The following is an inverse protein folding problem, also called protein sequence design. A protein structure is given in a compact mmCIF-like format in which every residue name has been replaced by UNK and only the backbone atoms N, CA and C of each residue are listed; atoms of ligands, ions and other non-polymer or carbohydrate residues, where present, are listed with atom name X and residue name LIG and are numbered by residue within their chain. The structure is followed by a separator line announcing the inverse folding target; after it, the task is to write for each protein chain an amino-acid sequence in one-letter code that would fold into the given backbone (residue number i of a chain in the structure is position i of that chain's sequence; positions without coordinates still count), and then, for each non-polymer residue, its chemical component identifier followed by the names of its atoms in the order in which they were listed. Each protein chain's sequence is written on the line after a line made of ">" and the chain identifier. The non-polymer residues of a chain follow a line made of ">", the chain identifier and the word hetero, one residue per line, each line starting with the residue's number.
data_IF_294447842394
#
_entry.id   IF_294447842394
#
_cell.length_a   1.000
_cell.length_b   1.000
_cell.length_c   1.000
_cell.angle_alpha   90.00
_cell.angle_beta   90.00
_cell.angle_gamma   90.00
#
_symmetry.space_group_name_H-M   'P 1'
#
loop_
_entity.id
_entity.type
_entity.pdbx_description
1 polymer ?
#
# COMPACT_ATOMS: atom_id res chain seq x y z
N UNK A 1 -42.05 -70.27 19.52
CA UNK A 1 -42.52 -69.01 19.86
C UNK A 1 -41.08 -68.55 19.91
N UNK A 2 -41.19 -67.69 18.96
CA UNK A 2 -39.07 -66.96 18.52
C UNK A 2 -39.15 -65.54 18.64
N UNK A 3 -38.88 -65.23 19.24
CA UNK A 3 -38.55 -63.57 19.34
C UNK A 3 -37.61 -62.85 18.40
N UNK A 4 -37.81 -62.33 17.10
CA UNK A 4 -36.77 -61.62 16.25
C UNK A 4 -37.14 -60.06 16.92
N UNK A 5 -35.56 -59.57 17.34
CA UNK A 5 -35.44 -58.89 17.75
C UNK A 5 -35.03 -57.38 16.73
N UNK A 6 -35.49 -56.14 16.54
CA UNK A 6 -35.32 -54.96 15.97
C UNK A 6 -34.36 -54.23 16.04
N UNK A 7 -32.93 -54.33 15.37
CA UNK A 7 -31.81 -53.37 15.46
C UNK A 7 -32.41 -52.24 14.44
N UNK A 8 -32.33 -50.85 15.44
CA UNK A 8 -32.27 -49.62 14.75
C UNK A 8 -30.96 -49.33 14.54
N UNK A 9 -30.40 -49.28 13.25
CA UNK A 9 -29.05 -48.38 13.06
C UNK A 9 -29.42 -46.90 12.94
N UNK A 10 -28.37 -46.10 13.68
CA UNK A 10 -28.32 -44.98 13.29
C UNK A 10 -27.15 -44.70 12.91
N UNK A 11 -27.53 -43.90 11.45
CA UNK A 11 -26.26 -43.53 10.66
C UNK A 11 -26.29 -41.80 10.98
N UNK A 12 -24.75 -42.05 11.95
CA UNK A 12 -24.15 -40.31 12.77
C UNK A 12 -23.61 -39.92 11.00
N UNK A 13 -24.36 -38.81 10.63
CA UNK A 13 -23.35 -37.77 9.47
C UNK A 13 -23.11 -36.78 9.99
N UNK A 14 -21.53 -37.30 9.38
CA UNK A 14 -20.48 -36.14 10.22
C UNK A 14 -20.64 -35.12 9.46
N UNK A 15 -21.20 -34.16 9.64
CA UNK A 15 -20.47 -32.49 9.09
C UNK A 15 -19.44 -32.10 9.04
N UNK A 16 -18.35 -32.04 7.93
CA UNK A 16 -16.85 -31.76 7.94
C UNK A 16 -17.17 -30.42 7.18
N UNK A 17 -17.21 -29.22 8.25
CA UNK A 17 -17.11 -28.25 7.70
C UNK A 17 -15.57 -27.33 7.50
N UNK A 18 -14.99 -27.56 6.09
CA UNK A 18 -13.74 -27.20 5.56
C UNK A 18 -14.70 -25.65 5.58
N UNK A 19 -13.42 -25.13 7.12
CA UNK A 19 -13.51 -23.83 6.77
C UNK A 19 -12.59 -23.49 5.80
N UNK A 20 -12.83 -22.75 4.74
CA UNK A 20 -12.03 -21.81 3.85
C UNK A 20 -10.97 -20.60 4.91
N UNK A 21 -9.97 -20.78 5.42
CA UNK A 21 -9.22 -19.77 6.20
C UNK A 21 -9.15 -18.49 5.11
N UNK A 22 -10.03 -17.55 4.96
CA UNK A 22 -10.08 -16.49 3.88
C UNK A 22 -8.33 -15.62 3.98
N UNK A 23 -7.79 -16.21 2.59
CA UNK A 23 -6.19 -15.51 2.91
C UNK A 23 -6.26 -13.90 2.40
N UNK A 24 -7.37 -13.28 3.37
CA UNK A 24 -7.46 -11.96 2.60
C UNK A 24 -6.59 -11.10 3.79
N UNK A 25 -6.23 -11.49 4.33
CA UNK A 25 -5.36 -10.48 5.62
C UNK A 25 -4.07 -10.27 4.70
N UNK A 26 -3.74 -11.38 3.55
CA UNK A 26 -2.36 -11.28 3.20
C UNK A 26 -2.61 -10.08 2.30
N UNK A 27 -1.22 -9.28 2.56
CA UNK A 27 -1.35 -8.21 1.35
C UNK A 27 0.20 -8.63 0.38
N UNK A 28 -0.36 -8.56 -0.83
CA UNK A 28 0.78 -9.14 -1.87
C UNK A 28 0.55 -8.05 -3.57
N UNK A 29 1.54 -7.37 -4.01
CA UNK A 29 1.82 -6.59 -4.52
C UNK A 29 3.07 -6.75 -5.23
N UNK A 30 2.52 -6.79 -6.66
CA UNK A 30 3.53 -6.35 -7.47
C UNK A 30 3.07 -5.29 -8.72
N UNK A 31 3.88 -4.67 -9.55
CA UNK A 31 3.92 -4.30 -10.82
C UNK A 31 3.57 -4.07 -12.46
N UNK A 32 3.30 -5.46 -12.29
CA UNK A 32 3.76 -6.57 -13.78
C UNK A 32 2.33 -5.90 -13.99
N UNK A 33 1.38 -5.84 -13.43
CA UNK A 33 0.29 -4.85 -14.43
C UNK A 33 -0.22 -3.52 -14.35
N UNK A 34 0.44 -2.76 -14.02
CA UNK A 34 1.19 -1.40 -13.69
C UNK A 34 1.22 -0.81 -14.62
N UNK A 35 0.57 0.39 -15.53
CA UNK A 35 1.35 0.81 -16.56
C UNK A 35 2.16 1.92 -15.92
N UNK A 36 2.98 2.99 -16.56
CA UNK A 36 4.02 3.75 -16.54
C UNK A 36 3.34 5.00 -15.74
N UNK A 37 3.07 5.38 -14.51
CA UNK A 37 2.65 6.22 -13.79
C UNK A 37 3.16 6.80 -12.62
N UNK A 38 2.84 8.12 -12.09
CA UNK A 38 3.17 8.88 -10.96
C UNK A 38 2.24 8.05 -9.43
N UNK A 39 0.83 7.67 -10.25
CA UNK A 39 0.30 7.38 -8.73
C UNK A 39 0.51 5.92 -8.59
N UNK A 40 1.13 5.58 -7.79
CA UNK A 40 1.32 4.15 -6.90
C UNK A 40 0.04 3.27 -7.21
N UNK A 41 -1.17 3.45 -6.74
CA UNK A 41 -2.16 3.10 -5.99
C UNK A 41 -3.10 2.94 -5.45
N UNK A 42 -4.46 2.76 -5.02
CA UNK A 42 -5.30 3.02 -4.25
C UNK A 42 -4.67 2.51 -2.94
N UNK A 43 -4.52 1.37 -3.05
CA UNK A 43 -4.10 0.64 -1.58
C UNK A 43 -2.69 1.93 -0.89
N UNK A 44 -1.95 2.77 -1.37
CA UNK A 44 -0.80 3.51 -1.10
C UNK A 44 -1.16 4.98 -0.97
N UNK A 45 0.02 5.62 0.10
CA UNK A 45 -0.26 6.93 0.21
C UNK A 45 1.76 7.29 -0.09
N UNK A 46 2.11 7.61 -1.10
CA UNK A 46 3.54 8.43 -1.31
C UNK A 46 3.48 9.36 -0.28
N UNK A 47 4.92 9.49 0.12
CA UNK A 47 5.28 10.72 0.88
C UNK A 47 6.83 11.38 0.26
N UNK A 48 6.87 12.20 -0.34
CA UNK A 48 6.26 13.26 -1.66
C UNK A 48 5.45 12.57 -1.95
N UNK A 49 4.27 13.42 -3.07
CA UNK A 49 4.00 12.29 -3.97
C UNK A 49 4.88 12.00 -5.31
N UNK A 50 4.80 13.74 -5.80
CA UNK A 50 5.95 13.38 -6.77
C UNK A 50 6.97 12.91 -7.27
N UNK A 51 7.60 12.40 -5.71
CA UNK A 51 8.81 11.61 -5.78
C UNK A 51 8.82 10.25 -6.03
N UNK A 52 7.60 9.66 -6.31
CA UNK A 52 7.64 8.53 -6.86
C UNK A 52 6.99 7.98 -7.92
N UNK A 53 7.31 6.88 -8.41
CA UNK A 53 6.62 6.45 -9.51
C UNK A 53 6.60 4.76 -9.83
N UNK A 54 5.39 4.15 -10.73
CA UNK A 54 5.61 2.84 -11.20
C UNK A 54 6.56 2.93 -12.62
N UNK A 55 7.26 2.79 -13.01
CA UNK A 55 7.81 2.38 -13.75
C UNK A 55 9.03 1.31 -14.39
N UNK A 56 8.58 0.75 -15.79
CA UNK A 56 9.25 -0.56 -15.72
C UNK A 56 8.98 -1.78 -14.63
N UNK A 57 7.62 -1.73 -14.68
CA UNK A 57 7.23 -2.92 -13.72
C UNK A 57 7.84 -2.61 -12.17
N UNK A 58 8.15 -1.76 -11.77
CA UNK A 58 8.81 -1.45 -10.41
C UNK A 58 8.21 -0.33 -9.69
N UNK A 59 8.02 0.23 -8.82
CA UNK A 59 7.83 1.41 -7.91
C UNK A 59 9.55 2.33 -7.40
N UNK A 60 9.63 3.40 -7.99
CA UNK A 60 10.72 3.76 -8.15
C UNK A 60 10.85 5.50 -6.96
N UNK A 61 11.47 5.16 -6.48
CA UNK A 61 11.75 6.93 -5.58
C UNK A 61 12.55 7.92 -6.69
N UNK A 62 12.07 8.52 -7.09
CA UNK A 62 13.30 9.68 -7.92
C UNK A 62 13.43 10.78 -7.07
N UNK A 63 12.83 10.93 -6.21
CA UNK A 63 12.88 12.54 -4.97
C UNK A 63 14.57 12.24 -4.73
N UNK A 64 14.75 13.28 -3.77
CA UNK A 64 16.26 12.86 -2.56
C UNK A 64 15.33 13.63 -1.55
N UNK A 65 14.43 13.93 -1.30
CA UNK A 65 13.48 14.16 0.22
C UNK A 65 13.51 13.09 0.78
N UNK A 66 14.32 13.77 2.37
CA UNK A 66 14.88 12.64 3.42
C UNK A 66 13.67 11.82 4.16
N UNK A 67 13.48 10.67 4.50
CA UNK A 67 12.58 9.58 5.31
C UNK A 67 11.62 9.73 4.31
N UNK A 68 11.41 9.39 2.54
CA UNK A 68 10.35 9.44 1.54
C UNK A 68 10.09 7.84 1.63
N UNK A 69 8.50 7.99 1.68
CA UNK A 69 7.65 6.63 2.15
C UNK A 69 6.77 6.92 0.70
N UNK A 70 6.32 5.82 0.83
CA UNK A 70 4.86 4.84 0.47
C UNK A 70 4.42 3.90 1.46
N UNK A 71 3.56 4.46 2.25
CA UNK A 71 2.35 3.85 2.76
C UNK A 71 1.48 2.88 2.69
N UNK A 72 1.59 1.89 3.12
CA UNK A 72 0.38 1.02 3.21
C UNK A 72 -0.79 1.28 3.81
N UNK A 73 -2.09 1.84 2.91
CA UNK A 73 -3.22 1.98 3.59
C UNK A 73 -4.10 0.37 4.32
N UNK A 74 -4.63 -0.66 3.46
CA UNK A 74 -5.36 -0.95 3.52
C UNK A 74 -4.67 -2.07 4.54
N UNK A 75 -4.14 -2.20 5.27
CA UNK A 75 -3.35 -3.12 5.86
C UNK A 75 -2.58 -3.00 6.81
N UNK A 76 -2.77 -2.62 8.26
CA UNK A 76 -2.44 -2.51 9.52
C UNK A 76 -1.90 -3.19 9.98
N UNK A 77 -0.87 -2.98 11.09
CA UNK A 77 -0.73 -3.60 12.35
C UNK A 77 -1.30 -4.04 13.35
N UNK A 78 -2.28 -4.54 13.81
CA UNK A 78 -2.70 -4.66 15.19
C UNK A 78 -2.35 -4.54 16.38
N UNK A 79 -2.74 -3.73 17.24
CA UNK A 79 -2.10 -3.72 18.59
C UNK A 79 -2.23 -5.05 19.79
N UNK A 80 -2.89 -5.97 18.97
CA UNK A 80 -3.34 -7.50 19.43
C UNK A 80 -1.78 -8.66 19.41
N UNK A 81 -1.62 -9.41 20.49
CA UNK A 81 -0.45 -10.42 20.27
C UNK A 81 -0.72 -11.08 18.92
N UNK A 82 0.65 -10.93 18.02
CA UNK A 82 0.49 -11.84 17.04
C UNK A 82 1.78 -11.99 16.38
N UNK A 83 1.96 -12.74 14.51
CA UNK A 83 3.35 -12.21 14.30
C UNK A 83 2.95 -11.01 12.76
N UNK A 84 3.88 -10.66 12.10
CA UNK A 84 4.26 -10.18 10.62
C UNK A 84 4.99 -10.76 9.97
N UNK A 85 5.23 -10.47 8.78
CA UNK A 85 6.05 -10.48 8.13
C UNK A 85 5.95 -9.46 6.89
N UNK A 86 7.12 -8.37 6.57
CA UNK A 86 6.58 -7.60 5.87
C UNK A 86 8.04 -7.69 4.92
N UNK A 87 8.03 -7.75 3.63
CA UNK A 87 9.21 -7.92 2.86
C UNK A 87 9.02 -7.42 1.38
N UNK A 88 9.92 -6.90 1.25
CA UNK A 88 10.03 -6.36 -0.58
C UNK A 88 11.61 -7.30 -1.34
N UNK A 89 11.87 -6.75 -2.69
CA UNK A 89 12.52 -7.14 -3.49
C UNK A 89 12.71 -5.64 -3.80
N UNK A 90 14.21 -5.39 -3.48
CA UNK A 90 14.90 -3.80 -3.73
C UNK A 90 16.23 -3.98 -4.54
N UNK A 91 16.47 -2.62 -4.94
CA UNK A 91 17.67 -2.26 -5.60
C UNK A 91 17.94 -1.20 -5.76
N UNK A 92 19.28 -0.48 -6.08
CA UNK A 92 19.90 0.73 -5.86
C UNK A 92 19.67 0.81 -7.51
N UNK A 93 18.68 1.82 -7.74
CA UNK A 93 18.22 2.50 -9.25
C UNK A 93 19.64 3.80 -9.24
N UNK A 94 19.41 4.52 -8.81
CA UNK A 94 20.81 5.72 -9.06
C UNK A 94 21.44 5.40 -7.53
N UNK A 95 23.01 6.13 -7.88
CA UNK A 95 23.29 6.52 -6.41
C UNK A 95 23.73 8.13 -6.86
N UNK A 96 23.05 8.79 -5.54
CA UNK A 96 23.81 9.81 -5.14
C UNK A 96 24.78 10.51 -4.58
N UNK A 97 25.30 11.58 -4.52
CA UNK A 97 26.70 12.12 -3.80
C UNK A 97 26.58 12.14 -2.52
N UNK A 98 25.45 12.26 -1.54
CA UNK A 98 25.53 11.23 -0.17
C UNK A 98 24.86 9.85 -0.50
N UNK A 99 25.42 9.46 -0.14
CA UNK A 99 24.65 7.74 0.20
C UNK A 99 23.65 7.35 0.93
N UNK A 100 23.28 7.39 -0.09
CA UNK A 100 21.45 6.52 0.27
C UNK A 100 21.26 5.59 1.29
N UNK A 101 19.72 5.27 1.88
CA UNK A 101 19.53 4.03 2.27
C UNK A 101 18.17 3.58 2.08
N UNK A 102 17.47 2.44 2.18
CA UNK A 102 16.50 2.21 1.98
C UNK A 102 15.91 1.08 2.61
N UNK A 103 14.60 1.09 2.71
CA UNK A 103 13.85 -0.28 3.68
C UNK A 103 12.25 -0.03 3.99
N UNK A 104 12.32 -0.10 5.16
CA UNK A 104 11.12 0.00 5.74
C UNK A 104 10.83 0.79 6.72
N UNK A 105 9.63 1.32 7.35
CA UNK A 105 9.28 2.27 8.25
C UNK A 105 7.63 1.39 8.77
N UNK A 106 7.81 0.50 10.46
CA UNK A 106 7.37 -0.23 10.69
C UNK A 106 6.13 0.08 11.83
N UNK A 107 5.27 -0.28 12.25
CA UNK A 107 4.19 0.57 13.05
C UNK A 107 3.87 1.78 12.55
N UNK A 108 4.18 2.21 12.15
CA UNK A 108 3.85 3.73 11.79
C UNK A 108 2.47 4.74 12.90
N UNK A 109 2.55 4.92 13.61
CA UNK A 109 1.41 5.96 14.97
C UNK A 109 1.64 7.07 15.29
N UNK A 110 0.42 8.20 14.88
CA UNK A 110 0.70 9.27 15.75
C UNK A 110 -0.17 9.18 17.01
N UNK A 111 0.70 9.39 17.71
CA UNK A 111 0.21 9.55 19.35
C UNK A 111 -0.97 10.77 19.61
N UNK A 112 -0.87 11.78 18.59
CA UNK A 112 -1.42 13.26 18.93
C UNK A 112 -2.77 12.97 18.12
N UNK A 113 -3.15 12.49 17.08
CA UNK A 113 -4.01 12.03 15.88
C UNK A 113 -3.69 10.72 15.62
N UNK A 114 -4.92 9.63 16.25
CA UNK A 114 -4.63 7.94 15.81
C UNK A 114 -4.99 7.76 14.20
N UNK A 115 -5.86 8.55 14.02
CA UNK A 115 -6.40 8.57 12.13
C UNK A 115 -5.00 8.47 11.19
N UNK A 116 -4.87 7.17 10.39
CA UNK A 116 -3.83 6.73 9.65
C UNK A 116 -3.45 8.21 8.62
N UNK A 117 -4.28 8.77 7.89
CA UNK A 117 -3.94 9.99 7.29
C UNK A 117 -2.98 10.87 8.27
N UNK A 118 -3.20 10.96 9.34
CA UNK A 118 -2.20 12.28 10.50
C UNK A 118 -0.76 10.86 10.58
N UNK A 119 -0.98 9.71 10.71
CA UNK A 119 -0.19 8.69 10.93
C UNK A 119 0.92 8.76 9.70
N UNK A 120 0.34 8.99 8.47
CA UNK A 120 1.07 8.89 7.41
C UNK A 120 2.26 10.18 7.24
N UNK A 121 1.97 11.23 7.85
CA UNK A 121 2.77 12.45 7.50
C UNK A 121 3.21 12.84 8.79
N UNK A 122 2.64 12.47 10.20
CA UNK A 122 3.48 13.06 11.38
C UNK A 122 3.51 11.64 11.99
N UNK A 123 3.19 10.51 11.83
CA UNK A 123 3.48 9.33 12.23
C UNK A 123 4.91 8.89 12.52
N UNK A 124 5.53 8.06 13.71
CA UNK A 124 6.79 7.57 14.13
C UNK A 124 6.71 5.85 13.95
N UNK A 125 7.66 5.62 13.12
CA UNK A 125 7.59 3.91 13.41
C UNK A 125 9.08 3.43 13.11
N UNK A 126 9.17 2.26 13.54
CA UNK A 126 10.58 1.58 13.93
C UNK A 126 11.46 1.58 12.28
N UNK A 127 12.14 2.17 12.04
CA UNK A 127 13.18 2.38 10.50
C UNK A 127 14.01 0.93 10.71
N UNK A 128 14.12 -0.21 9.87
CA UNK A 128 14.32 -1.13 9.50
C UNK A 128 15.05 -1.19 7.69
N UNK A 129 16.45 -1.40 7.34
CA UNK A 129 16.80 -1.44 6.09
C UNK A 129 18.17 -1.67 5.81
N UNK A 130 19.01 -0.98 4.59
CA UNK A 130 20.42 -1.45 4.01
C UNK A 130 20.87 0.14 3.93
N UNK A 131 21.92 0.30 3.96
CA UNK A 131 22.66 1.54 3.72
C UNK A 131 23.73 1.57 2.88
N UNK A 132 23.87 2.69 1.80
CA UNK A 132 25.32 2.26 0.92
C UNK A 132 26.45 2.73 1.87
N UNK A 133 26.30 3.34 3.58
CA UNK A 133 27.44 3.03 3.92
C UNK A 133 27.86 1.49 4.36
N UNK A 134 27.43 0.84 4.14
CA UNK A 134 28.01 -0.95 3.91
C UNK A 134 27.13 -1.55 5.49
N UNK A 135 25.80 -0.92 5.85
CA UNK A 135 25.40 -1.66 7.02
C UNK A 135 23.77 -1.76 6.95
N UNK A 136 23.37 -2.92 7.77
CA UNK A 136 21.92 -3.11 7.89
C UNK A 136 21.76 -2.35 8.87
N UNK A 137 20.28 -2.11 9.19
CA UNK A 137 19.90 -1.18 10.71
C UNK A 137 18.49 -1.72 10.78
N UNK A 138 17.95 -2.09 11.88
CA UNK A 138 17.03 -1.98 12.71
C UNK A 138 16.82 -1.43 13.93
N UNK A 139 15.88 -0.39 14.11
CA UNK A 139 15.98 1.31 15.23
C UNK A 139 17.58 1.72 14.75
N UNK A 140 18.45 1.56 16.17
CA UNK A 140 19.26 1.75 16.60
C UNK A 140 20.26 1.29 16.60
N UNK A 141 20.02 -0.40 16.47
CA UNK A 141 21.00 -1.00 15.96
C UNK A 141 21.67 -1.28 14.54
N UNK A 142 22.93 -1.64 14.23
CA UNK A 142 23.66 -1.72 12.88
C UNK A 142 24.18 -3.29 12.92
N UNK A 143 24.36 -3.73 11.79
CA UNK A 143 25.26 -4.32 11.55
C UNK A 143 25.81 -4.41 9.96
N UNK A 144 27.55 -4.60 10.21
CA UNK A 144 28.39 -4.04 9.13
C UNK A 144 27.99 -5.39 7.55
N UNK A 145 27.78 -5.20 6.29
CA UNK A 145 27.28 -6.26 5.92
C UNK A 145 29.11 -6.64 4.64
N UNK A 146 28.78 -7.74 4.56
CA UNK A 146 29.87 -8.59 3.87
C UNK A 146 30.43 -7.62 2.67
N UNK A 147 32.05 -8.10 3.15
CA UNK A 147 32.16 -7.20 1.59
C UNK A 147 31.92 -7.82 0.21
N UNK A 148 31.47 -6.98 -0.51
CA UNK A 148 30.95 -6.59 -1.89
C UNK A 148 29.39 -7.31 -2.55
N UNK A 149 28.50 -7.03 -1.41
CA UNK A 149 27.03 -6.76 -1.04
C UNK A 149 26.46 -6.65 -3.08
N UNK A 150 26.11 -6.86 -3.24
CA UNK A 150 25.17 -6.43 -4.46
C UNK A 150 24.43 -5.57 -4.16
N UNK A 151 24.31 -4.05 -4.85
CA UNK A 151 23.40 -3.23 -4.33
C UNK A 151 22.13 -3.25 -5.75
N UNK A 152 22.51 -4.26 -6.94
CA UNK A 152 21.55 -3.75 -7.97
C UNK A 152 19.99 -4.95 -7.49
N UNK A 153 19.98 -5.82 -6.85
CA UNK A 153 19.10 -6.90 -6.59
C UNK A 153 19.42 -7.18 -4.75
N UNK A 154 18.18 -6.73 -3.92
CA UNK A 154 18.13 -7.78 -3.20
C UNK A 154 17.12 -7.67 -2.14
N UNK A 155 16.88 -8.71 -1.58
CA UNK A 155 15.67 -9.50 -0.70
C UNK A 155 15.58 -8.73 0.67
N UNK A 156 14.95 -8.19 1.24
CA UNK A 156 14.75 -7.43 2.43
C UNK A 156 13.59 -7.70 2.87
N UNK A 157 13.93 -8.63 4.17
CA UNK A 157 12.29 -9.07 5.21
C UNK A 157 12.51 -8.28 6.19
N UNK A 158 11.62 -8.27 7.19
CA UNK A 158 11.55 -7.90 8.61
C UNK A 158 10.39 -9.06 9.46
N UNK A 159 11.04 -9.63 10.00
CA UNK A 159 9.86 -10.74 10.95
C UNK A 159 9.31 -10.09 12.09
N UNK A 160 8.61 -9.69 12.88
CA UNK A 160 8.04 -9.32 14.04
C UNK A 160 6.59 -10.10 15.15
N UNK A 161 7.13 -9.91 15.74
CA UNK A 161 6.11 -10.21 16.77
C UNK A 161 5.38 -9.00 17.91
N UNK A 162 5.20 -9.28 18.65
CA UNK A 162 5.24 -8.03 19.93
C UNK A 162 6.04 -7.41 20.47
N UNK A 163 7.14 -8.36 20.94
CA UNK A 163 8.22 -8.56 21.56
C UNK A 163 9.49 -8.16 20.56
N UNK A 164 9.59 -8.72 19.49
CA UNK A 164 10.83 -8.66 18.92
C UNK A 164 10.68 -8.22 17.28
N UNK A 165 11.82 -7.81 17.22
CA UNK A 165 11.80 -8.24 15.33
C UNK A 165 13.27 -8.32 14.88
N UNK A 166 13.07 -9.06 13.70
CA UNK A 166 14.00 -9.82 12.86
C UNK A 166 14.20 -9.43 11.80
N UNK A 167 15.30 -8.29 11.74
CA UNK A 167 15.44 -7.89 9.61
C UNK A 167 16.43 -9.50 9.71
N UNK A 168 16.08 -9.61 7.76
CA UNK A 168 16.64 -10.63 7.26
C UNK A 168 17.14 -9.86 5.68
N UNK A 169 18.45 -9.97 5.62
CA UNK A 169 18.80 -9.12 4.13
C UNK A 169 19.59 -10.25 3.32
N UNK A 170 18.94 -10.33 2.14
CA UNK A 170 19.89 -11.59 1.13
C UNK A 170 20.12 -10.59 -0.22
N UNK A 171 21.14 -10.79 -0.52
CA UNK A 171 21.37 -10.56 -1.82
C UNK A 171 21.42 -11.07 -2.76
N UNK A 172 21.69 -10.89 -4.50
CA UNK A 172 21.58 -11.81 -5.13
C UNK A 172 22.59 -12.76 -5.55
N UNK A 173 23.58 -12.46 -4.55
CA UNK A 173 24.76 -13.43 -4.77
C UNK A 173 24.19 -14.62 -3.44
N UNK A 174 23.51 -14.40 -2.42
CA UNK A 174 23.52 -15.44 -1.42
C UNK A 174 24.12 -14.68 -0.47
N UNK A 175 24.78 -13.56 -0.10
CA UNK A 175 25.23 -12.94 0.72
C UNK A 175 24.22 -12.70 2.06
N UNK A 176 24.68 -13.28 3.49
CA UNK A 176 23.11 -12.48 4.10
C UNK A 176 23.45 -11.95 5.57
N UNK A 177 22.53 -11.30 5.90
CA UNK A 177 22.76 -10.50 6.84
C UNK A 177 21.15 -10.32 7.66
N UNK A 178 21.57 -10.92 9.16
CA UNK A 178 20.91 -11.15 10.15
C UNK A 178 20.63 -9.45 11.44
N UNK A 179 19.89 -9.60 11.54
CA UNK A 179 19.60 -8.50 13.02
C UNK A 179 18.34 -8.16 13.38
N UNK A 180 18.39 -8.64 14.76
CA UNK A 180 17.36 -8.39 15.77
C UNK A 180 17.70 -7.69 17.02
N UNK A 181 16.27 -6.91 17.27
CA UNK A 181 16.06 -6.15 18.01
C UNK A 181 14.80 -6.84 19.27
N UNK A 182 14.88 -6.28 20.47
CA UNK A 182 13.33 -6.84 21.07
C UNK A 182 12.69 -5.11 21.42
N UNK A 183 11.42 -5.61 20.95
CA UNK A 183 10.51 -4.39 21.30
C UNK A 183 9.33 -4.16 22.37
N UNK A 184 8.57 -3.10 22.75
CA UNK A 184 7.65 -3.58 23.33
C UNK A 184 6.04 -2.34 23.05
N UNK A 185 5.89 -3.74 22.00
CA UNK A 185 4.27 -3.83 21.45
C UNK A 185 4.48 -2.60 19.92
N UNK A 186 4.15 -3.25 18.79
CA UNK A 186 4.33 -2.38 17.70
C UNK A 186 2.69 -2.89 16.93
N UNK A 187 2.12 -1.50 16.41
CA UNK A 187 0.66 -1.60 15.72
C UNK A 187 1.13 -0.07 14.85
N UNK A 188 -0.20 0.08 14.09
CA UNK A 188 -0.08 1.05 13.05
C UNK A 188 0.49 0.53 11.26
N UNK A 189 0.99 1.76 10.40
CA UNK A 189 0.92 1.43 9.19
C UNK A 189 2.59 0.81 9.11
N UNK A 190 2.37 0.40 8.21
CA UNK A 190 3.96 0.12 7.23
C UNK A 190 4.46 0.61 6.25
N UNK A 191 5.07 1.23 5.73
CA UNK A 191 5.74 1.67 4.46
C UNK A 191 7.16 0.95 3.75
N UNK A 192 7.50 0.83 2.61
CA UNK A 192 8.52 0.95 1.89
C UNK A 192 8.90 2.43 1.96
N UNK A 193 10.06 2.88 2.20
CA UNK A 193 11.04 4.28 2.38
C UNK A 193 12.26 4.06 1.80
N UNK A 194 12.57 4.94 1.11
CA UNK A 194 13.87 5.71 0.50
C UNK A 194 14.39 6.87 1.38
N UNK A 195 15.91 6.84 1.42
CA UNK A 195 16.84 7.99 2.15
C UNK A 195 16.36 8.10 3.66
N UNK A 196 15.80 6.50 4.41
CA UNK A 196 15.80 6.56 5.64
C UNK A 196 16.87 7.04 6.22
N UNK A 197 16.78 8.00 7.62
CA UNK A 197 17.88 8.86 8.72
C UNK A 197 18.06 7.80 9.68
N UNK A 198 18.62 6.53 9.95
CA UNK A 198 18.97 5.71 11.33
C UNK A 198 19.62 6.57 11.99
N UNK A 199 20.66 7.91 11.64
CA UNK A 199 21.02 8.25 12.69
C UNK A 199 20.79 9.77 12.90
N UNK A 200 20.14 10.72 13.76
CA UNK A 200 19.28 11.66 13.29
C UNK A 200 20.59 12.62 13.22
N UNK A 201 21.96 12.58 13.78
CA UNK A 201 22.76 13.08 13.68
C UNK A 201 23.39 13.32 12.60
N UNK A 202 23.33 12.22 11.45
CA UNK A 202 23.69 12.36 10.57
C UNK A 202 23.34 12.75 9.39
N UNK A 203 23.46 13.41 8.02
CA UNK A 203 23.42 14.47 6.60
C UNK A 203 22.31 12.85 5.98
N UNK A 204 21.23 12.98 5.64
CA UNK A 204 20.45 12.49 5.14
C UNK A 204 20.79 11.85 3.40
N UNK A 205 21.28 11.28 3.06
CA UNK A 205 21.47 10.33 1.73
C UNK A 205 20.41 10.94 0.43
N UNK A 206 20.66 10.87 -1.11
CA UNK A 206 19.77 11.36 -1.48
C UNK A 206 19.88 10.07 -3.02
N UNK A 207 20.55 9.06 -2.57
CA UNK A 207 20.41 8.00 -3.66
C UNK A 207 18.88 7.60 -3.77
N UNK A 208 18.82 6.66 -4.66
CA UNK A 208 17.39 6.25 -4.89
C UNK A 208 17.65 5.04 -5.17
N UNK A 209 16.41 4.27 -4.74
CA UNK A 209 15.78 2.90 -4.56
C UNK A 209 14.70 2.10 -5.70
N UNK A 210 14.34 1.40 -6.07
CA UNK A 210 13.31 0.67 -6.88
C UNK A 210 12.97 -0.76 -5.52
N UNK A 211 11.35 -1.03 -5.52
CA UNK A 211 10.89 -1.80 -5.08
C UNK A 211 9.94 -2.62 -6.08
N UNK A 212 9.86 -3.67 -5.55
CA UNK A 212 8.72 -4.70 -6.08
C UNK A 212 8.34 -6.37 -5.31
N UNK A 213 7.32 -6.46 -5.49
CA UNK A 213 7.11 -7.37 -5.08
C UNK A 213 7.08 -7.35 -3.26
N UNK A 214 6.27 -6.48 -2.90
CA UNK A 214 6.28 -6.04 -1.69
C UNK A 214 5.03 -6.97 -0.96
N UNK A 215 5.52 -7.80 0.13
CA UNK A 215 4.32 -8.91 0.14
C UNK A 215 4.29 -8.53 2.30
N UNK A 216 3.12 -8.40 2.88
CA UNK A 216 2.51 -8.45 4.45
C UNK A 216 2.22 -9.04 4.56
N UNK A 217 2.62 -9.91 5.79
CA UNK A 217 1.70 -11.27 5.75
C UNK A 217 1.80 -11.51 7.18
N UNK A 218 0.81 -12.59 7.94
CA UNK A 218 0.62 -12.89 9.22
C UNK A 218 -0.74 -12.40 10.36
N UNK A 219 -0.30 -13.15 11.58
CA UNK A 219 -1.46 -12.70 12.02
C UNK A 219 -1.93 -11.51 12.82
N UNK A 220 -0.80 -10.58 12.86
CA UNK A 220 -1.49 -8.88 13.43
C UNK A 220 -2.28 -8.23 12.10
N UNK A 221 -1.82 -8.55 10.77
CA UNK A 221 -2.65 -8.00 9.60
C UNK A 221 -4.32 -7.50 10.00
N UNK A 222 -4.60 -5.95 10.28
CA UNK A 222 -5.88 -5.87 10.40
C UNK A 222 -5.92 -5.13 8.81
N UNK A 223 -7.17 -6.03 8.21
CA UNK A 223 -7.73 -5.50 6.73
C UNK A 223 -8.24 -3.94 6.73
N UNK A 224 -8.65 -3.14 5.92
CA UNK A 224 -8.97 -1.63 5.91
C UNK A 224 -9.15 -1.56 5.06
N UNK A 225 -9.91 -2.19 3.64
CA UNK A 225 -10.11 -1.51 2.74
C UNK A 225 -10.88 -0.04 2.02
N UNK A 226 -11.30 0.48 3.52
CA UNK A 226 -12.23 1.59 3.16
C UNK A 226 -10.75 2.63 3.51
N UNK A 227 -9.84 2.66 4.19
CA UNK A 227 -8.79 3.47 3.70
C UNK A 227 -8.19 3.38 2.17
N UNK A 228 -8.53 2.72 0.94
CA UNK A 228 -7.97 3.26 -0.14
C UNK A 228 -8.42 4.41 -0.39
N UNK A 229 -7.64 5.57 -1.29
CA UNK A 229 -7.45 6.51 -1.69
C UNK A 229 -7.38 6.45 -3.17
N UNK A 230 -7.83 7.65 -4.12
CA UNK A 230 -8.63 7.41 -5.38
C UNK A 230 -8.59 5.92 -6.13
N UNK A 231 -8.67 6.02 -7.83
CA UNK A 231 -8.07 7.38 -8.34
C UNK A 231 -8.76 8.32 -8.59
N UNK A 232 -10.06 8.17 -8.05
CA UNK A 232 -10.82 9.47 -7.67
C UNK A 232 -11.09 10.06 -6.50
N UNK A 233 -10.10 11.05 -6.44
CA UNK A 233 -9.54 11.84 -5.36
C UNK A 233 -10.65 12.83 -4.76
N UNK A 234 -11.25 13.26 -5.56
CA UNK A 234 -12.22 15.00 -5.34
C UNK A 234 -13.15 14.91 -5.95
N UNK A 235 -14.47 14.89 -6.01
CA UNK A 235 -15.81 15.76 -6.75
C UNK A 235 -16.31 16.71 -6.35
N UNK A 236 -16.74 17.94 -6.93
CA UNK A 236 -17.40 19.17 -7.07
C UNK A 236 -18.44 19.30 -7.74
N UNK A 237 -19.72 19.55 -7.50
CA UNK A 237 -20.64 19.65 -8.84
C UNK A 237 -21.40 21.42 -8.28
N UNK A 238 -22.48 22.00 -9.16
CA UNK A 238 -23.10 22.82 -8.60
C UNK A 238 -24.30 22.56 -9.50
N UNK A 239 -25.07 23.13 -9.05
CA UNK A 239 -26.52 23.02 -9.59
C UNK A 239 -27.24 24.39 -9.88
N UNK A 240 -27.03 24.84 -11.20
CA UNK A 240 -27.85 26.21 -11.04
C UNK A 240 -28.50 26.13 -12.78
N UNK A 241 -29.95 27.09 -12.65
CA UNK A 241 -30.60 26.68 -13.49
C UNK A 241 -31.18 25.43 -14.29
N UNK A 242 -31.49 24.52 -13.55
CA UNK A 242 -31.47 23.26 -14.24
C UNK A 242 -30.27 22.58 -14.99
N UNK A 243 -29.29 23.37 -14.59
CA UNK A 243 -27.77 22.40 -14.81
C UNK A 243 -27.34 22.28 -14.50
N UNK A 244 -26.56 20.77 -14.06
CA UNK A 244 -25.48 20.08 -13.18
C UNK A 244 -24.27 20.19 -13.74
N UNK A 245 -23.12 20.79 -12.62
CA UNK A 245 -21.60 20.58 -13.54
C UNK A 245 -21.08 19.98 -12.57
N UNK A 246 -20.56 18.73 -12.94
CA UNK A 246 -19.46 17.94 -11.78
C UNK A 246 -18.24 17.74 -12.19
N UNK A 247 -17.31 17.91 -11.63
CA UNK A 247 -15.85 18.23 -11.70
C UNK A 247 -15.54 16.77 -11.09
N UNK A 248 -14.43 15.81 -11.57
CA UNK A 248 -13.72 15.01 -11.06
C UNK A 248 -12.28 15.11 -11.08
N UNK A 249 -11.81 15.18 -9.72
CA UNK A 249 -9.88 15.43 -9.89
C UNK A 249 -9.77 13.73 -9.29
N UNK A 250 -8.35 13.71 -10.57
CA UNK A 250 -7.55 12.29 -9.90
C UNK A 250 -5.96 12.85 -9.73
N UNK A 251 -5.35 11.85 -9.41
CA UNK A 251 -3.83 11.97 -9.53
C UNK A 251 -3.53 11.59 -10.67
N UNK A 252 -1.77 12.15 -10.85
CA UNK A 252 -1.40 11.65 -12.41
C UNK A 252 -1.41 10.49 -12.60
N UNK A 253 -2.38 9.95 -13.21
CA UNK A 253 -2.35 8.58 -14.11
C UNK A 253 -1.45 8.49 -15.11
N UNK A 254 -1.09 6.99 -15.75
CA UNK A 254 -0.32 7.21 -16.88
C UNK A 254 -0.35 6.87 -18.04
N UNK A 255 -0.06 7.57 -19.44
CA UNK A 255 -0.41 8.15 -20.54
C UNK A 255 -1.35 6.24 -21.71
N UNK A 256 -1.27 5.33 -21.31
CA UNK A 256 -1.43 3.65 -20.71
C UNK A 256 -3.23 3.72 -20.06
N UNK A 257 -3.02 3.96 -19.19
CA UNK A 257 -3.72 3.94 -18.20
C UNK A 257 -5.58 4.24 -18.97
N UNK A 258 -6.48 3.76 -17.92
CA UNK A 258 -7.83 4.26 -18.86
C UNK A 258 -8.40 5.39 -18.99
N UNK A 259 -8.44 6.00 -19.52
CA UNK A 259 -7.97 7.53 -20.03
C UNK A 259 -10.00 8.48 -19.50
N UNK A 260 -10.83 7.24 -19.77
CA UNK A 260 -12.47 7.35 -19.25
C UNK A 260 -12.87 7.34 -18.15
N UNK A 261 -13.77 8.50 -17.62
CA UNK A 261 -14.33 8.31 -16.33
C UNK A 261 -16.03 8.58 -17.10
N UNK A 262 -17.58 7.39 -16.18
CA UNK A 262 -18.06 7.78 -16.34
C UNK A 262 -19.05 8.20 -14.98
N UNK A 263 -19.83 8.95 -15.13
CA UNK A 263 -20.79 9.48 -14.77
C UNK A 263 -21.93 8.46 -14.29
N UNK A 264 -22.63 7.85 -13.18
CA UNK A 264 -23.65 7.19 -13.03
C UNK A 264 -24.81 7.76 -11.80
N UNK A 265 -25.99 7.56 -12.40
CA UNK A 265 -26.82 7.67 -11.50
C UNK A 265 -27.91 6.20 -11.47
N UNK A 266 -28.62 6.55 -9.54
CA UNK A 266 -29.28 5.40 -9.66
C UNK A 266 -30.61 5.16 -10.63
N UNK A 267 -31.11 4.51 -10.75
CA UNK A 267 -32.83 4.46 -11.25
C UNK A 267 -33.14 2.86 -11.22
N UNK A 268 -34.05 3.40 -10.58
CA UNK A 268 -34.81 1.61 -10.15
C UNK A 268 -33.96 0.73 -9.61
N UNK A 269 -33.18 0.72 -8.39
CA UNK A 269 -32.10 -0.22 -7.97
C UNK A 269 -30.41 0.33 -8.79
N UNK A 270 -30.79 0.33 -10.45
CA UNK A 270 -29.77 -0.16 -10.65
C UNK A 270 -28.75 1.02 -11.02
N UNK A 271 -27.21 0.78 -11.40
CA UNK A 271 -26.43 2.00 -11.94
C UNK A 271 -26.29 2.38 -13.80
N UNK A 272 -26.97 3.64 -13.87
CA UNK A 272 -27.19 3.76 -15.22
C UNK A 272 -25.61 4.99 -15.25
N UNK A 273 -25.17 4.53 -16.51
CA UNK A 273 -23.91 5.75 -17.08
C UNK A 273 -24.80 6.32 -17.64
N UNK A 274 -24.62 7.95 -17.78
CA UNK A 274 -25.46 9.17 -18.24
C UNK A 274 -24.72 9.65 -18.87
N UNK A 275 -22.90 9.85 -18.65
CA UNK A 275 -22.11 10.37 -19.35
C UNK A 275 -20.97 9.93 -19.59
N UNK A 276 -20.13 9.60 -19.90
CA UNK A 276 -18.56 9.27 -20.06
C UNK A 276 -17.95 10.18 -20.63
N UNK A 277 -16.74 10.98 -19.88
CA UNK A 277 -15.91 11.98 -20.33
C UNK A 277 -14.42 11.44 -19.99
N UNK A 278 -13.40 12.18 -20.97
CA UNK A 278 -12.10 11.88 -20.89
C UNK A 278 -11.45 12.67 -19.97
N UNK A 279 -10.08 12.05 -19.09
CA UNK A 279 -9.49 13.29 -18.44
C UNK A 279 -8.77 14.42 -19.18
N UNK A 280 -8.89 15.35 -18.73
CA UNK A 280 -8.10 16.43 -19.44
C UNK A 280 -6.50 16.37 -18.90
N UNK A 281 -5.94 16.07 -19.67
CA UNK A 281 -4.57 15.70 -19.18
C UNK A 281 -4.05 16.61 -18.05
N UNK A 282 -3.77 18.13 -18.39
CA UNK A 282 -3.03 18.91 -17.81
C UNK A 282 -3.50 19.39 -16.27
N UNK A 283 -4.99 19.28 -16.15
CA UNK A 283 -5.61 19.41 -15.26
C UNK A 283 -5.90 18.31 -14.59
N UNK A 284 -5.37 17.38 -14.87
CA UNK A 284 -6.39 15.64 -14.54
C UNK A 284 -7.87 15.55 -13.97
N UNK A 285 -8.53 16.40 -14.54
CA UNK A 285 -9.63 16.31 -14.14
C UNK A 285 -10.82 15.82 -15.63
N UNK A 286 -11.76 15.68 -14.94
CA UNK A 286 -13.02 15.40 -15.98
C UNK A 286 -13.78 15.57 -15.69
N UNK A 287 -15.02 16.63 -16.36
CA UNK A 287 -16.15 17.43 -16.46
C UNK A 287 -17.41 17.04 -16.86
N UNK A 288 -18.35 16.80 -16.48
CA UNK A 288 -20.05 17.00 -16.59
C UNK A 288 -20.94 18.11 -16.47
N UNK A 289 -21.43 17.63 -17.43
CA UNK A 289 -22.09 18.77 -17.93
C UNK A 289 -23.81 18.20 -18.10
N UNK A 290 -24.62 18.40 -16.99
CA UNK A 290 -25.78 17.68 -17.53
C UNK A 290 -27.11 18.86 -17.39
N UNK A 291 -27.97 18.76 -18.28
CA UNK A 291 -28.90 19.82 -19.09
C UNK A 291 -30.28 19.54 -18.58
N UNK A 292 -31.32 20.32 -18.27
CA UNK A 292 -32.58 19.85 -18.18
C UNK A 292 -32.76 18.92 -16.26
N UNK A 293 -31.84 19.33 -15.88
CA UNK A 293 -31.78 18.90 -14.78
C UNK A 293 -33.60 18.82 -13.70
N UNK A 294 -33.97 17.87 -13.58
CA UNK A 294 -35.01 18.18 -12.83
C UNK A 294 -34.44 18.29 -11.04
N UNK A 295 -34.60 19.43 -10.74
CA UNK A 295 -34.77 20.21 -9.55
C UNK A 295 -35.12 19.30 -8.40
N UNK A 296 -36.27 19.00 -8.50
CA UNK A 296 -37.36 18.57 -7.68
C UNK A 296 -36.91 17.11 -7.39
N UNK A 297 -35.92 16.48 -7.67
CA UNK A 297 -35.42 14.80 -7.55
C UNK A 297 -34.08 15.06 -7.16
N UNK A 298 -33.63 14.15 -6.23
CA UNK A 298 -32.98 13.79 -5.22
C UNK A 298 -32.40 12.49 -5.97
N UNK A 299 -31.49 12.44 -6.78
CA UNK A 299 -30.61 11.07 -7.24
C UNK A 299 -29.34 10.51 -6.85
N UNK A 300 -29.49 9.58 -6.20
CA UNK A 300 -27.64 8.86 -5.84
C UNK A 300 -26.71 8.69 -7.45
N UNK A 301 -25.59 9.40 -6.98
CA UNK A 301 -24.82 9.25 -7.99
C UNK A 301 -23.48 9.11 -7.79
N UNK A 302 -22.52 8.26 -8.61
CA UNK A 302 -21.43 7.32 -8.71
C UNK A 302 -20.55 7.86 -9.53
N UNK A 303 -19.07 8.51 -9.51
CA UNK A 303 -18.04 8.28 -10.36
C UNK A 303 -17.41 6.93 -10.82
N UNK A 304 -17.56 6.61 -11.80
CA UNK A 304 -16.67 5.26 -11.94
C UNK A 304 -15.32 5.51 -12.92
N UNK A 305 -14.37 5.25 -12.18
CA UNK A 305 -13.45 5.09 -12.97
C UNK A 305 -12.79 3.20 -12.93
N UNK A 306 -12.94 2.73 -14.35
CA UNK A 306 -12.40 1.51 -14.33
C UNK A 306 -10.99 1.26 -14.64
N UNK A 307 -10.76 0.82 -13.88
CA UNK A 307 -8.97 0.78 -13.56
C UNK A 307 -8.33 -0.43 -14.67
N UNK A 308 -7.47 -0.15 -15.51
CA UNK A 308 -7.12 -1.26 -16.28
C UNK A 308 -5.74 -1.39 -16.12
N UNK A 309 -5.15 -2.61 -15.31
CA UNK A 309 -4.02 -3.28 -15.28
C UNK A 309 -3.78 -3.90 -16.32
#
# INVERSE_FOLDING_TARGET
>A
MTIRKTGILLIFISLIFISCEDNSQNFVVDFNNTYNRIWVGKDFWAIPLEDWKVENTKLICTGTVPESRVNILTRILSPDPGDFNLSAQMGLHEKGEELGSAGFLLGIYDKEDPDIKAACYFGKGIKAGVSLEGYAFLGDQKMELLSDFAWDQFDLSVEGTNNQLTLNLVDKNGLKTELSISIKGIHGLVAVANNLVPDENKKAGNSNFWFDNIKLTGSKIEVHEENSFGPILWTMYTLSKGTVKLMALLPPIGEKDNQDISLQLRKENEWVTIATEKIEKDSRTAVFKIENWDIAKEVEYRVLYNEKG
#
